data_IF_185119391229
#
_entry.id   IF_185119391229
#
_cell.length_a   1.000
_cell.length_b   1.000
_cell.length_c   1.000
_cell.angle_alpha   90.00
_cell.angle_beta   90.00
_cell.angle_gamma   90.00
#
_symmetry.space_group_name_H-M   'P 1'
#
loop_
_entity.id
_entity.type
_entity.pdbx_description
1 polymer ?
#
# COMPACT_ATOMS: atom_id res chain seq x y z
N UNK A 1 34.24 35.63 24.37
CA UNK A 1 33.09 34.54 24.19
C UNK A 1 32.01 34.14 25.23
N UNK A 2 30.67 34.41 24.26
CA UNK A 2 29.53 34.52 25.88
C UNK A 2 29.11 33.45 25.52
N UNK A 3 28.61 32.60 26.11
CA UNK A 3 27.24 31.41 25.55
C UNK A 3 26.33 31.83 25.48
N UNK A 4 25.35 31.30 24.61
CA UNK A 4 23.82 32.62 24.43
C UNK A 4 23.25 31.38 25.71
N UNK A 5 22.84 31.83 26.60
CA UNK A 5 21.29 31.33 27.75
C UNK A 5 20.51 30.32 26.81
N UNK A 6 20.54 29.55 27.18
CA UNK A 6 19.19 29.11 26.64
C UNK A 6 17.54 29.17 27.80
N UNK A 7 16.72 29.26 27.22
CA UNK A 7 15.84 29.45 28.58
C UNK A 7 15.26 28.27 28.98
N UNK A 8 15.05 28.09 30.32
CA UNK A 8 14.73 27.07 30.84
C UNK A 8 13.23 26.65 31.12
N UNK A 9 13.14 25.56 30.14
CA UNK A 9 11.82 25.31 29.84
C UNK A 9 10.72 24.93 31.18
N UNK A 10 10.16 25.72 31.13
CA UNK A 10 8.83 25.94 32.63
C UNK A 10 8.33 24.30 32.45
N UNK A 11 8.72 23.19 33.43
CA UNK A 11 7.99 21.96 33.81
C UNK A 11 6.91 22.46 34.66
N UNK A 12 5.74 22.54 33.98
CA UNK A 12 4.73 22.19 34.64
C UNK A 12 4.22 21.29 35.74
N UNK A 13 3.65 21.93 36.86
CA UNK A 13 3.87 21.06 38.19
C UNK A 13 2.43 20.01 38.14
N UNK A 14 2.09 19.10 38.59
CA UNK A 14 0.74 18.13 38.30
C UNK A 14 -0.48 18.56 38.59
N UNK A 15 0.08 19.63 39.91
CA UNK A 15 -1.12 20.27 40.32
C UNK A 15 -1.26 21.23 39.67
N UNK A 16 -0.68 22.26 39.01
CA UNK A 16 -1.06 22.91 37.55
C UNK A 16 -1.59 22.13 36.23
N UNK A 17 -1.56 21.54 35.93
CA UNK A 17 -2.17 20.78 34.98
C UNK A 17 -3.26 20.03 35.22
N UNK A 18 -3.80 19.99 37.02
CA UNK A 18 -5.03 19.29 36.94
C UNK A 18 -5.81 20.23 37.19
N UNK A 19 -5.43 21.85 37.81
CA UNK A 19 -6.49 23.01 37.59
C UNK A 19 -6.74 23.12 36.30
N UNK A 20 -6.15 23.16 35.23
CA UNK A 20 -6.12 23.66 33.58
C UNK A 20 -7.42 22.21 33.32
N UNK A 21 -7.07 21.34 33.63
CA UNK A 21 -8.22 20.08 32.97
C UNK A 21 -9.72 20.43 33.94
N UNK A 22 -9.44 20.64 35.37
CA UNK A 22 -10.84 20.68 35.87
C UNK A 22 -11.27 22.05 35.19
N UNK A 23 -10.50 23.28 34.91
CA UNK A 23 -11.34 24.81 34.86
C UNK A 23 -11.57 24.72 33.28
N UNK A 24 -11.35 23.74 32.07
CA UNK A 24 -11.41 23.21 30.87
C UNK A 24 -12.52 22.47 30.95
N UNK A 25 -13.07 21.36 31.93
CA UNK A 25 -14.10 21.14 32.33
C UNK A 25 -15.23 21.92 32.58
N UNK A 26 -15.08 22.93 33.75
CA UNK A 26 -15.90 23.28 34.19
C UNK A 26 -16.39 24.10 32.71
N UNK A 27 -15.57 25.00 32.09
CA UNK A 27 -16.01 26.00 30.62
C UNK A 27 -16.94 24.91 29.59
N UNK A 28 -16.90 23.82 29.79
CA UNK A 28 -17.09 22.96 28.59
C UNK A 28 -18.60 22.75 29.65
N UNK A 29 -19.11 22.78 30.55
CA UNK A 29 -20.71 22.94 31.22
C UNK A 29 -21.68 24.05 30.86
N UNK A 30 -21.39 25.10 30.69
CA UNK A 30 -21.66 26.48 29.74
C UNK A 30 -22.18 26.86 29.00
N UNK A 31 -21.42 25.44 27.80
CA UNK A 31 -21.89 25.89 26.58
C UNK A 31 -23.10 25.19 26.40
N UNK A 32 -23.86 26.12 25.92
CA UNK A 32 -25.65 25.70 25.36
C UNK A 32 -25.57 24.49 24.82
N UNK A 33 -26.19 23.06 25.31
CA UNK A 33 -26.67 21.92 24.73
C UNK A 33 -26.98 22.44 23.00
N UNK A 34 -27.44 23.34 22.87
CA UNK A 34 -28.10 23.53 21.47
C UNK A 34 -26.99 24.09 20.53
N UNK A 35 -25.69 24.19 21.22
CA UNK A 35 -24.60 24.51 20.07
C UNK A 35 -23.60 23.09 19.56
N UNK A 36 -23.65 22.06 20.30
CA UNK A 36 -23.21 20.64 20.43
C UNK A 36 -24.18 20.06 19.02
N UNK A 37 -25.36 20.32 19.07
CA UNK A 37 -26.45 19.76 18.32
C UNK A 37 -26.43 20.24 16.45
N UNK A 38 -25.62 21.19 16.60
CA UNK A 38 -25.41 21.87 15.06
C UNK A 38 -24.90 20.68 14.60
N UNK A 39 -25.62 19.77 13.38
CA UNK A 39 -25.18 18.76 12.86
C UNK A 39 -24.11 19.54 11.75
N UNK A 40 -22.67 19.23 11.52
CA UNK A 40 -21.87 19.63 10.84
C UNK A 40 -21.93 19.75 9.47
N UNK A 41 -22.26 21.12 8.72
CA UNK A 41 -22.94 21.30 7.49
C UNK A 41 -22.50 20.07 6.21
N UNK A 42 -23.36 19.75 6.22
CA UNK A 42 -23.24 18.34 4.85
C UNK A 42 -22.14 18.91 4.14
N UNK A 43 -20.58 17.98 4.47
CA UNK A 43 -19.61 17.92 3.61
C UNK A 43 -20.17 17.71 2.63
N UNK A 44 -19.77 19.06 1.33
CA UNK A 44 -20.01 18.61 0.11
C UNK A 44 -19.53 17.07 -0.47
N UNK A 45 -20.30 16.18 -0.80
CA UNK A 45 -19.60 14.67 -1.18
C UNK A 45 -18.46 15.46 -2.15
N UNK A 46 -17.32 14.96 -1.74
CA UNK A 46 -15.79 14.74 -2.58
C UNK A 46 -16.32 14.12 -3.77
N UNK A 47 -16.65 14.47 -4.53
CA UNK A 47 -16.76 13.71 -5.87
C UNK A 47 -15.15 12.86 -6.12
N UNK A 48 -15.75 11.07 -5.99
CA UNK A 48 -14.33 10.18 -6.21
C UNK A 48 -13.68 10.11 -4.96
N UNK A 49 -13.88 10.44 -3.74
CA UNK A 49 -13.41 9.59 -2.99
C UNK A 49 -14.20 8.86 -2.20
N UNK A 50 -14.15 7.82 -1.91
CA UNK A 50 -14.65 7.11 -0.66
C UNK A 50 -15.20 7.22 0.27
N UNK A 51 -16.03 8.12 1.00
CA UNK A 51 -16.36 9.01 2.04
C UNK A 51 -17.26 8.17 2.67
N UNK A 52 -17.44 6.85 2.82
CA UNK A 52 -18.49 5.88 3.54
C UNK A 52 -18.42 6.00 4.74
N UNK A 53 -18.83 6.39 6.11
CA UNK A 53 -18.51 6.43 7.30
C UNK A 53 -18.29 5.15 7.90
N UNK A 54 -19.39 4.29 7.30
CA UNK A 54 -19.00 2.81 7.71
C UNK A 54 -17.97 1.50 7.56
N UNK A 55 -16.92 2.25 8.71
CA UNK A 55 -15.40 1.29 8.53
C UNK A 55 -16.25 -0.49 8.37
N UNK A 56 -17.28 -1.22 8.94
CA UNK A 56 -17.68 -1.87 8.84
C UNK A 56 -18.00 -2.89 7.30
N UNK A 57 -18.18 -1.86 6.56
CA UNK A 57 -18.93 -2.31 4.78
C UNK A 57 -17.58 -2.83 4.55
N UNK A 58 -17.91 -3.79 3.51
CA UNK A 58 -16.80 -4.65 2.67
C UNK A 58 -17.25 -4.06 1.43
N UNK A 59 -16.68 -3.68 0.31
CA UNK A 59 -16.78 -3.07 -1.09
C UNK A 59 -16.02 -4.72 -1.85
N UNK A 60 -16.77 -4.50 -3.02
CA UNK A 60 -16.28 -4.96 -3.68
C UNK A 60 -15.69 -3.97 -4.75
N UNK A 61 -14.61 -5.13 -5.74
CA UNK A 61 -13.68 -4.29 -6.70
C UNK A 61 -15.04 -3.76 -7.44
N UNK A 62 -14.85 -2.35 -8.07
CA UNK A 62 -15.81 -1.35 -8.81
C UNK A 62 -17.02 -0.90 -8.23
N UNK A 63 -17.25 -1.25 -6.82
CA UNK A 63 -18.30 -0.70 -5.74
C UNK A 63 -18.11 0.90 -6.23
N UNK A 64 -17.01 1.50 -6.08
CA UNK A 64 -16.78 2.79 -5.84
C UNK A 64 -16.80 3.55 -7.04
N UNK A 65 -15.66 3.16 -7.49
CA UNK A 65 -15.39 3.92 -8.97
C UNK A 65 -15.00 2.52 -9.92
N UNK A 66 -15.79 3.20 -11.00
CA UNK A 66 -15.20 1.60 -12.36
C UNK A 66 -13.71 1.49 -12.91
N UNK A 67 -13.38 0.12 -12.90
CA UNK A 67 -12.24 -0.09 -12.92
C UNK A 67 -11.72 0.24 -14.05
N UNK A 68 -10.09 0.03 -14.70
CA UNK A 68 -9.66 0.25 -15.60
C UNK A 68 -9.31 -0.94 -16.52
N UNK A 69 -8.98 -2.18 -15.82
CA UNK A 69 -8.35 -3.09 -16.51
C UNK A 69 -9.42 -3.27 -17.90
N UNK A 70 -9.27 -4.13 -18.81
CA UNK A 70 -9.75 -4.86 -20.33
C UNK A 70 -9.58 -6.06 -19.34
N UNK A 71 -10.45 -7.02 -19.91
CA UNK A 71 -9.95 -8.57 -19.38
C UNK A 71 -8.71 -9.11 -19.94
N UNK A 72 -8.70 -8.42 -20.96
CA UNK A 72 -7.03 -8.88 -21.26
C UNK A 72 -5.75 -8.52 -20.59
N UNK A 73 -6.28 -7.45 -20.26
CA UNK A 73 -4.97 -6.73 -19.29
C UNK A 73 -5.00 -7.42 -17.71
N UNK A 74 -6.25 -7.79 -17.57
CA UNK A 74 -6.45 -8.61 -16.30
C UNK A 74 -5.64 -9.69 -16.35
N UNK A 75 -6.14 -10.62 -17.41
CA UNK A 75 -5.20 -11.95 -17.59
C UNK A 75 -3.74 -11.64 -17.46
N UNK A 76 -3.17 -10.32 -18.11
CA UNK A 76 -1.67 -10.34 -18.22
C UNK A 76 -1.48 -9.77 -16.71
N UNK A 77 -2.30 -8.78 -16.06
CA UNK A 77 -1.97 -8.65 -14.53
C UNK A 77 -2.17 -9.69 -13.41
N UNK A 78 -2.54 -10.67 -13.82
CA UNK A 78 -2.98 -11.92 -12.98
C UNK A 78 -1.65 -13.01 -12.88
N UNK A 79 -1.35 -12.92 -14.27
CA UNK A 79 0.15 -13.98 -14.41
C UNK A 79 1.18 -13.12 -14.11
N UNK A 80 1.47 -11.88 -14.26
CA UNK A 80 2.31 -10.84 -13.38
C UNK A 80 2.80 -10.93 -12.23
N UNK A 81 1.57 -10.91 -11.54
CA UNK A 81 1.50 -11.04 -9.72
C UNK A 81 1.80 -12.48 -9.62
N UNK A 82 1.90 -13.11 -10.82
CA UNK A 82 1.83 -14.75 -10.02
C UNK A 82 3.48 -14.42 -10.22
N UNK A 83 4.48 -13.82 -11.10
CA UNK A 83 5.60 -14.02 -11.75
C UNK A 83 6.45 -13.81 -10.45
N UNK A 84 6.11 -12.33 -9.66
CA UNK A 84 6.33 -11.67 -8.87
C UNK A 84 6.62 -12.43 -7.32
N UNK A 85 5.14 -12.95 -7.13
CA UNK A 85 5.19 -13.50 -6.04
C UNK A 85 4.43 -15.03 -6.15
N UNK A 86 4.71 -15.48 -6.18
CA UNK A 86 4.72 -17.48 -6.71
C UNK A 86 3.95 -18.12 -5.75
N UNK A 87 3.12 -18.94 -5.94
CA UNK A 87 2.52 -19.80 -4.45
C UNK A 87 3.99 -20.80 -4.16
N UNK A 88 4.20 -20.92 -2.79
CA UNK A 88 5.19 -21.85 -2.49
C UNK A 88 4.73 -22.78 -1.56
N UNK A 89 5.43 -23.66 -0.55
CA UNK A 89 4.66 -24.37 0.43
C UNK A 89 4.18 -23.47 1.53
N UNK A 90 4.25 -22.37 1.47
CA UNK A 90 3.73 -21.69 2.76
C UNK A 90 3.31 -20.40 2.57
N UNK A 91 2.54 -20.17 1.17
CA UNK A 91 2.22 -18.73 0.84
C UNK A 91 1.57 -19.17 -0.34
N UNK A 92 -0.16 -19.11 -0.36
CA UNK A 92 0.14 -18.45 -2.01
C UNK A 92 0.13 -17.89 -3.36
N UNK A 93 -0.03 -17.85 -4.24
CA UNK A 93 -0.03 -17.20 -5.22
C UNK A 93 -0.67 -15.34 -5.23
N UNK A 94 0.13 -14.68 -5.58
CA UNK A 94 -0.54 -13.04 -5.03
C UNK A 94 -1.73 -13.01 -6.12
N UNK A 95 -2.10 -13.92 -7.30
CA UNK A 95 -3.33 -13.38 -7.56
C UNK A 95 -4.67 -14.57 -6.67
N UNK A 96 -3.87 -15.20 -6.02
CA UNK A 96 -5.24 -16.25 -5.44
C UNK A 96 -5.57 -14.77 -4.24
N UNK A 97 -5.30 -14.25 -3.98
CA UNK A 97 -5.73 -13.29 -2.65
C UNK A 97 -5.71 -11.85 -3.34
N UNK A 98 -6.11 -11.98 -4.03
CA UNK A 98 -7.04 -10.78 -4.87
C UNK A 98 -6.05 -9.77 -5.17
N UNK A 99 -4.66 -9.62 -5.15
CA UNK A 99 -3.70 -8.46 -5.63
C UNK A 99 -4.13 -7.89 -7.16
N UNK A 100 -4.53 -8.84 -8.09
CA UNK A 100 -4.99 -8.22 -9.16
C UNK A 100 -6.27 -7.17 -8.96
N UNK A 101 -7.13 -7.75 -8.20
CA UNK A 101 -7.53 -6.86 -7.85
C UNK A 101 -7.47 -5.10 -7.17
N UNK A 102 -6.63 -6.01 -6.37
CA UNK A 102 -6.30 -3.97 -5.66
C UNK A 102 -5.86 -3.50 -6.42
N UNK A 103 -4.45 -4.01 -7.46
CA UNK A 103 -4.00 -3.08 -8.37
C UNK A 103 -5.10 -2.45 -9.43
N UNK A 104 -6.58 -2.98 -9.68
CA UNK A 104 -7.13 -2.44 -10.96
C UNK A 104 -7.46 -1.37 -9.86
N UNK A 105 -8.17 -1.43 -8.94
CA UNK A 105 -9.03 -0.67 -7.74
C UNK A 105 -7.76 1.14 -7.31
N UNK A 106 -6.41 0.58 -7.46
CA UNK A 106 -5.33 1.21 -7.09
C UNK A 106 -5.10 2.12 -8.20
N UNK A 107 -5.37 1.75 -9.44
CA UNK A 107 -5.21 2.61 -10.68
C UNK A 107 -6.44 3.35 -11.15
N UNK A 108 -7.72 2.91 -10.67
CA UNK A 108 -8.79 3.15 -11.00
C UNK A 108 -9.18 4.34 -10.21
N UNK A 109 -8.77 4.64 -8.87
CA UNK A 109 -8.96 5.37 -7.86
C UNK A 109 -8.98 6.81 -8.46
N UNK A 110 -9.83 8.07 -7.96
CA UNK A 110 -9.60 9.34 -8.21
C UNK A 110 -9.09 10.18 -7.64
N UNK A 111 -7.41 9.31 -6.91
CA UNK A 111 -6.80 10.21 -5.97
C UNK A 111 -5.49 11.09 -6.82
N UNK A 112 -5.05 11.87 -6.34
CA UNK A 112 -3.97 12.84 -6.83
C UNK A 112 -2.73 11.57 -6.89
N UNK A 113 -1.99 11.38 -8.07
CA UNK A 113 -1.07 10.76 -8.31
C UNK A 113 -1.37 9.56 -9.45
N UNK A 114 -2.72 8.99 -8.79
CA UNK A 114 -2.97 7.50 -9.54
C UNK A 114 -3.54 7.41 -10.80
N UNK A 115 -3.34 8.46 -11.37
CA UNK A 115 -3.55 8.48 -12.76
C UNK A 115 -1.91 8.83 -13.70
N UNK A 116 -0.93 8.67 -13.02
CA UNK A 116 0.38 8.39 -13.28
C UNK A 116 0.63 6.81 -13.17
N UNK A 117 0.40 6.50 -12.23
CA UNK A 117 0.47 4.62 -11.89
C UNK A 117 -0.71 4.38 -13.07
N UNK A 118 -1.53 4.95 -13.63
CA UNK A 118 -2.67 4.02 -14.28
C UNK A 118 -2.32 4.16 -15.54
N UNK A 119 -1.07 5.20 -16.05
CA UNK A 119 -0.55 5.45 -17.79
C UNK A 119 0.22 4.46 -17.55
N UNK A 120 0.97 4.27 -16.72
CA UNK A 120 1.98 3.54 -16.76
C UNK A 120 2.18 1.96 -16.60
N UNK A 121 1.02 1.30 -15.74
CA UNK A 121 0.55 -0.02 -15.57
C UNK A 121 -0.12 -0.22 -16.61
N UNK A 122 -1.11 0.51 -17.46
CA UNK A 122 -1.51 0.35 -18.70
C UNK A 122 -0.78 -0.05 -19.94
N UNK A 123 0.31 1.05 -20.46
CA UNK A 123 1.27 0.85 -21.39
C UNK A 123 2.12 -0.65 -20.59
N UNK A 124 2.79 -0.83 -19.93
CA UNK A 124 3.46 -1.73 -19.10
C UNK A 124 2.48 -2.74 -19.80
N UNK A 125 1.21 -3.10 -19.16
CA UNK A 125 0.89 -4.49 -19.36
C UNK A 125 0.46 -4.47 -21.11
N UNK A 126 0.23 -3.66 -21.93
CA UNK A 126 0.74 -3.85 -23.08
C UNK A 126 1.85 -3.77 -23.86
N UNK A 127 2.97 -3.48 -23.59
CA UNK A 127 3.80 -3.48 -23.70
C UNK A 127 4.32 -5.34 -23.42
N UNK A 128 4.17 -5.95 -22.54
CA UNK A 128 3.80 -7.22 -22.30
C UNK A 128 3.47 -8.20 -23.30
N UNK A 129 2.47 -8.03 -23.88
CA UNK A 129 1.81 -8.03 -24.32
C UNK A 129 2.48 -8.38 -26.15
N UNK A 130 2.78 -7.20 -26.28
CA UNK A 130 3.40 -7.19 -27.42
C UNK A 130 4.93 -7.53 -27.15
N UNK A 131 5.51 -7.57 -26.64
CA UNK A 131 6.35 -8.42 -26.63
C UNK A 131 6.40 -10.07 -26.14
N UNK A 132 5.41 -10.79 -25.56
CA UNK A 132 5.34 -11.79 -25.45
C UNK A 132 5.23 -12.20 -27.38
N UNK A 133 3.98 -11.61 -28.08
CA UNK A 133 3.78 -12.01 -29.08
C UNK A 133 5.21 -11.77 -29.71
N UNK A 134 5.87 -10.85 -29.90
CA UNK A 134 6.95 -10.65 -30.82
C UNK A 134 8.38 -12.18 -30.51
N UNK A 135 8.03 -12.22 -29.30
CA UNK A 135 9.44 -13.14 -29.00
C UNK A 135 8.74 -14.49 -29.05
N UNK A 136 7.70 -15.30 -28.44
CA UNK A 136 7.08 -16.32 -28.37
C UNK A 136 6.11 -17.16 -29.10
N UNK A 137 5.17 -15.68 -30.30
CA UNK A 137 4.41 -16.43 -30.68
C UNK A 137 3.12 -16.31 -29.96
N UNK A 138 3.02 -16.31 -29.09
CA UNK A 138 1.76 -16.44 -27.82
C UNK A 138 1.40 -15.38 -27.01
N UNK A 139 0.50 -14.99 -25.97
CA UNK A 139 0.15 -14.30 -25.11
C UNK A 139 0.56 -14.60 -24.16
N UNK A 140 1.19 -13.30 -22.90
CA UNK A 140 1.64 -13.23 -21.74
C UNK A 140 1.32 -14.14 -21.17
N UNK A 141 0.31 -14.55 -20.65
CA UNK A 141 -0.65 -15.61 -19.96
C UNK A 141 -0.10 -16.71 -20.61
N UNK A 142 -0.29 -16.88 -21.87
CA UNK A 142 0.08 -18.55 -22.15
C UNK A 142 1.26 -19.23 -22.10
N UNK A 143 2.63 -18.14 -21.57
CA UNK A 143 3.63 -18.34 -21.80
C UNK A 143 4.20 -19.31 -20.95
N UNK A 144 5.23 -20.18 -20.39
CA UNK A 144 5.83 -21.07 -19.90
C UNK A 144 6.77 -19.81 -18.67
N UNK A 145 7.17 -20.49 -17.63
CA UNK A 145 7.74 -19.75 -16.38
C UNK A 145 9.45 -19.48 -17.57
N UNK A 146 10.18 -20.12 -17.79
CA UNK A 146 11.04 -19.94 -18.57
C UNK A 146 10.77 -18.37 -19.55
N UNK A 147 10.24 -17.97 -20.51
CA UNK A 147 9.85 -17.35 -21.12
C UNK A 147 9.10 -15.88 -20.67
N UNK A 148 7.99 -16.43 -19.13
CA UNK A 148 7.99 -14.75 -18.79
C UNK A 148 9.42 -14.43 -17.89
N UNK A 149 10.53 -15.09 -17.60
CA UNK A 149 11.44 -14.87 -17.05
C UNK A 149 12.44 -14.40 -17.93
N UNK A 150 12.13 -15.07 -18.96
CA UNK A 150 13.43 -14.20 -20.12
C UNK A 150 12.70 -12.73 -20.19
N UNK A 151 11.51 -12.24 -20.19
CA UNK A 151 11.15 -11.32 -20.39
C UNK A 151 11.34 -10.29 -19.28
N UNK A 152 11.18 -10.39 -18.27
CA UNK A 152 11.33 -10.11 -17.04
C UNK A 152 12.58 -9.81 -16.47
N UNK A 153 13.37 -10.58 -17.23
CA UNK A 153 14.81 -10.23 -16.53
C UNK A 153 15.27 -8.93 -17.41
N UNK A 154 14.62 -8.66 -18.21
CA UNK A 154 15.31 -7.36 -19.20
C UNK A 154 14.84 -6.12 -18.15
N UNK A 155 13.74 -6.44 -17.88
CA UNK A 155 12.90 -5.37 -16.96
C UNK A 155 13.05 -4.92 -15.35
N UNK A 156 13.67 -6.00 -14.92
CA UNK A 156 13.27 -5.92 -13.39
C UNK A 156 14.08 -5.37 -12.52
N UNK A 157 14.85 -4.68 -12.93
CA UNK A 157 15.85 -4.25 -12.01
C UNK A 157 16.60 -3.01 -13.23
N UNK A 158 16.08 -1.68 -12.93
CA UNK A 158 16.10 -0.50 -13.32
C UNK A 158 17.62 -0.12 -13.72
N UNK A 159 18.18 -0.28 -12.70
CA UNK A 159 19.82 0.40 -13.00
C UNK A 159 20.62 -0.53 -14.04
N UNK A 160 20.40 -2.18 -14.40
CA UNK A 160 21.07 -3.12 -15.63
C UNK A 160 19.75 -2.68 -17.06
N UNK A 161 18.63 -2.26 -16.48
CA UNK A 161 17.88 -2.46 -17.87
C UNK A 161 18.82 -1.44 -18.73
N UNK A 162 18.65 -2.31 -20.12
CA UNK A 162 19.11 -0.95 -21.43
C UNK A 162 18.28 0.16 -21.24
N UNK A 163 18.53 1.14 -21.92
CA UNK A 163 18.26 2.85 -22.16
C UNK A 163 16.54 2.33 -23.20
N UNK A 164 16.76 1.86 -24.00
CA UNK A 164 15.36 1.04 -24.41
C UNK A 164 13.92 0.03 -23.41
N UNK A 165 14.94 0.03 -22.63
CA UNK A 165 13.16 -0.76 -21.63
C UNK A 165 13.46 0.04 -20.03
N UNK A 166 14.35 1.09 -20.11
CA UNK A 166 13.65 2.13 -18.92
C UNK A 166 12.68 2.26 -18.55
N UNK A 167 11.68 2.65 -19.39
CA UNK A 167 10.25 2.90 -19.16
C UNK A 167 9.55 1.59 -18.94
N UNK A 168 9.79 0.08 -19.13
CA UNK A 168 9.54 -0.61 -18.55
C UNK A 168 9.92 -1.15 -17.26
N UNK A 169 11.30 -0.87 -16.98
CA UNK A 169 11.64 -1.32 -16.06
C UNK A 169 11.45 -0.32 -14.62
N UNK A 170 10.92 0.78 -15.11
CA UNK A 170 9.75 1.90 -14.07
C UNK A 170 8.58 1.42 -13.87
N UNK A 171 8.01 0.57 -15.02
CA UNK A 171 6.59 0.05 -14.99
C UNK A 171 6.47 -1.15 -14.10
N UNK A 172 7.46 -2.33 -14.29
CA UNK A 172 7.88 -3.44 -13.49
C UNK A 172 8.24 -3.03 -11.87
N UNK A 173 9.01 -2.06 -11.69
CA UNK A 173 9.09 -1.26 -10.23
C UNK A 173 8.25 -1.04 -9.48
N UNK A 174 7.48 0.09 -10.67
CA UNK A 174 6.10 0.16 -9.66
C UNK A 174 5.14 -1.11 -9.87
N UNK A 175 4.61 -1.52 -10.67
CA UNK A 175 4.09 -3.29 -10.74
C UNK A 175 4.21 -3.88 -9.31
N UNK A 176 5.71 -4.50 -9.84
CA UNK A 176 6.18 -5.31 -8.00
C UNK A 176 5.98 -4.28 -6.87
N UNK A 177 6.14 -3.02 -6.74
CA UNK A 177 5.70 -2.44 -5.23
C UNK A 177 4.00 -2.31 -4.67
N UNK A 178 3.17 -2.40 -6.23
CA UNK A 178 1.84 -2.50 -5.68
C UNK A 178 1.51 -3.82 -5.49
N UNK A 179 2.16 -4.84 -6.28
CA UNK A 179 2.12 -6.39 -5.96
C UNK A 179 2.40 -6.57 -4.66
N UNK A 180 3.48 -5.98 -4.16
CA UNK A 180 3.99 -6.65 -2.89
C UNK A 180 3.01 -5.68 -1.65
N UNK A 181 2.89 -4.61 -2.04
CA UNK A 181 1.44 -3.55 -1.11
C UNK A 181 0.43 -4.47 -0.95
N UNK A 182 -0.08 -5.11 -2.31
CA UNK A 182 -1.18 -5.61 -2.54
C UNK A 182 -1.52 -6.85 -1.23
N UNK A 183 -0.55 -7.89 -1.61
CA UNK A 183 -0.05 -9.14 -0.92
C UNK A 183 0.28 -9.03 0.24
N UNK A 184 0.99 -8.22 1.22
CA UNK A 184 1.47 -7.78 2.33
C UNK A 184 0.09 -7.20 3.59
N UNK A 185 -0.93 -6.62 2.50
CA UNK A 185 -2.09 -6.20 3.13
C UNK A 185 -3.09 -7.46 3.88
N UNK A 186 -2.58 -8.57 3.19
CA UNK A 186 -3.39 -9.76 3.19
C UNK A 186 -3.26 -10.57 4.62
N UNK A 187 -3.98 -11.40 4.97
CA UNK A 187 -4.12 -12.01 5.81
C UNK A 187 -2.83 -13.17 5.84
N UNK A 188 -3.04 -13.55 4.30
CA UNK A 188 -1.93 -14.57 4.05
C UNK A 188 -0.44 -13.66 3.91
N UNK A 189 -0.19 -12.85 3.58
CA UNK A 189 0.64 -12.35 3.63
C UNK A 189 1.34 -11.72 5.02
N UNK A 190 0.38 -11.59 5.76
CA UNK A 190 0.85 -11.37 7.40
C UNK A 190 0.86 -12.25 7.63
N UNK A 191 0.50 -13.94 7.75
CA UNK A 191 1.48 -15.00 8.21
C UNK A 191 2.76 -15.51 7.37
N UNK A 192 2.98 -15.18 5.98
CA UNK A 192 4.01 -15.63 5.62
C UNK A 192 5.25 -14.61 5.86
N UNK A 193 5.33 -13.56 6.65
CA UNK A 193 6.26 -12.55 7.16
C UNK A 193 6.18 -12.56 8.56
N UNK A 194 5.40 -13.61 9.26
CA UNK A 194 4.89 -13.28 10.56
C UNK A 194 4.55 -12.58 11.64
N UNK A 195 3.65 -11.50 10.50
CA UNK A 195 2.79 -10.40 11.42
C UNK A 195 1.89 -11.29 11.59
N UNK A 196 2.08 -10.73 13.60
CA UNK A 196 1.00 -10.73 14.20
C UNK A 196 0.51 -9.16 14.83
N UNK A 197 0.33 -8.20 14.36
CA UNK A 197 0.06 -7.09 14.62
C UNK A 197 0.53 -6.21 15.57
N UNK A 198 0.13 -5.03 15.92
CA UNK A 198 0.55 -4.64 17.26
C UNK A 198 -0.34 -5.37 18.27
N UNK A 199 0.54 -5.77 18.87
CA UNK A 199 0.20 -6.30 20.38
C UNK A 199 0.82 -5.55 21.44
N UNK A 200 -0.09 -4.99 22.53
CA UNK A 200 0.52 -4.62 23.73
C UNK A 200 1.49 -5.73 24.45
N UNK A 201 2.40 -5.03 24.62
CA UNK A 201 3.85 -5.68 25.67
C UNK A 201 3.54 -5.07 26.68
N UNK A 202 4.04 -5.07 27.49
CA UNK A 202 4.59 -4.81 29.11
C UNK A 202 6.01 -3.85 29.13
N UNK A 203 6.63 -4.49 28.63
CA UNK A 203 8.14 -4.96 28.49
C UNK A 203 8.67 -5.12 27.17
N UNK A 204 9.80 -4.19 26.44
CA UNK A 204 9.98 -4.37 25.77
C UNK A 204 11.46 -4.98 25.59
N UNK A 205 11.65 -5.98 25.37
CA UNK A 205 12.67 -6.49 25.87
C UNK A 205 13.81 -6.53 24.48
N UNK A 206 13.70 -6.03 23.46
CA UNK A 206 14.34 -6.28 22.21
C UNK A 206 14.51 -7.45 21.50
N UNK A 207 15.56 -6.85 20.13
CA UNK A 207 15.47 -8.75 19.31
C UNK A 207 15.90 -9.86 20.19
N UNK A 208 15.88 -11.07 19.81
CA UNK A 208 15.96 -12.36 20.57
C UNK A 208 17.67 -12.32 20.24
N UNK A 209 18.29 -13.08 20.88
CA UNK A 209 19.93 -13.42 20.58
C UNK A 209 20.03 -14.34 19.56
N UNK A 210 19.49 -14.99 19.28
CA UNK A 210 18.84 -16.05 17.78
C UNK A 210 19.04 -14.48 17.02
N UNK A 211 18.62 -13.52 16.94
CA UNK A 211 18.71 -12.59 15.67
C UNK A 211 19.28 -11.81 15.64
N UNK A 212 19.58 -11.32 17.04
CA UNK A 212 21.01 -10.68 16.84
C UNK A 212 22.41 -11.42 16.29
N UNK A 213 22.06 -12.27 16.99
CA UNK A 213 23.79 -13.47 16.08
C UNK A 213 23.41 -13.72 14.55
N UNK A 214 22.22 -13.76 14.23
CA UNK A 214 21.89 -13.65 12.77
C UNK A 214 22.25 -12.09 11.95
N UNK A 215 22.18 -11.54 12.63
CA UNK A 215 22.39 -9.90 12.16
C UNK A 215 24.15 -9.41 12.21
N UNK A 216 24.63 -10.24 12.80
CA UNK A 216 25.82 -10.11 13.63
C UNK A 216 25.96 -9.29 14.57
N UNK A 217 25.21 -8.90 15.05
CA UNK A 217 25.04 -8.00 16.37
C UNK A 217 25.65 -8.27 17.80
N UNK A 218 25.61 -10.05 17.72
CA UNK A 218 25.63 -10.78 18.88
C UNK A 218 26.82 -11.37 19.41
#
# INVERSE_FOLDING_TARGET
MSTPDHPARSRMDRRTAIKWIVTAAASLSVMDRATLAAEPPAAKAATGYGTDPDLLKTYKPGDVWPLTFTEDQRRTAVMLCDVIIPADAKSPAASTVGVPDFIDEWISAPYPGHDKDRALVVEGLAWLEAESKQRFGNEFSSLVVSQHRAICDDICYLPKAKPEHNRMAQFFTRFRDLTSGGFYSTPEGWKDIGYVGNVAIEKFEGPTPAVLKHLGLA
#
